data_IF_655517658511
#
_entry.id   IF_655517658511
#
_cell.length_a   1.000
_cell.length_b   1.000
_cell.length_c   1.000
_cell.angle_alpha   90.00
_cell.angle_beta   90.00
_cell.angle_gamma   90.00
#
_symmetry.space_group_name_H-M   'P 1'
#
loop_
_entity.id
_entity.type
_entity.pdbx_description
1 polymer ?
#
# COMPACT_ATOMS: atom_id res chain seq x y z
N UNK A 1 11.17 6.65 5.88
CA UNK A 1 11.03 5.85 5.88
C UNK A 1 12.57 4.94 5.67
N UNK A 2 12.96 3.79 5.73
CA UNK A 2 14.45 3.51 5.16
C UNK A 2 14.35 2.22 5.41
N UNK A 3 13.40 1.22 5.04
CA UNK A 3 13.06 -0.15 5.30
C UNK A 3 11.78 -0.52 4.66
N UNK A 4 11.92 -1.14 3.24
CA UNK A 4 10.69 -2.19 2.64
C UNK A 4 11.35 -3.42 2.53
N UNK A 5 10.06 -3.99 2.94
CA UNK A 5 10.30 -5.61 2.43
C UNK A 5 9.20 -6.00 1.79
N UNK A 6 9.55 -6.99 0.24
CA UNK A 6 9.22 -7.16 -0.34
C UNK A 6 8.45 -8.52 -0.24
N UNK A 7 7.65 -9.80 -0.42
CA UNK A 7 7.61 -11.15 -0.24
C UNK A 7 6.47 -11.32 -1.65
N UNK A 8 6.86 -12.35 -1.84
CA UNK A 8 6.47 -13.42 -2.89
C UNK A 8 6.20 -14.11 -2.08
N UNK A 9 4.35 -14.48 -2.24
CA UNK A 9 4.32 -15.44 -1.52
C UNK A 9 3.65 -16.42 -2.27
N UNK A 10 3.48 -18.01 -1.62
CA UNK A 10 3.57 -19.06 -2.33
C UNK A 10 2.42 -19.28 -3.64
N UNK A 11 0.89 -18.68 -2.88
CA UNK A 11 -0.15 -18.66 -3.42
C UNK A 11 0.11 -17.41 -5.08
N UNK A 12 1.28 -16.73 -5.07
CA UNK A 12 1.68 -16.08 -6.32
C UNK A 12 0.98 -14.26 -5.83
N UNK A 13 0.60 -13.99 -4.50
CA UNK A 13 0.35 -12.89 -4.12
C UNK A 13 1.85 -12.18 -3.62
N UNK A 14 1.63 -10.70 -3.64
CA UNK A 14 2.80 -9.73 -3.07
C UNK A 14 2.27 -8.90 -1.99
N UNK A 15 3.39 -9.03 -1.01
CA UNK A 15 3.38 -7.91 -0.29
C UNK A 15 4.40 -6.72 -0.27
N UNK A 16 4.23 -5.50 0.11
CA UNK A 16 4.81 -4.67 -0.24
C UNK A 16 4.83 -3.74 1.60
N UNK A 17 5.53 -4.33 2.46
CA UNK A 17 5.55 -3.25 3.83
C UNK A 17 6.97 -2.54 3.84
N UNK A 18 6.23 -1.01 4.44
CA UNK A 18 7.42 -0.25 4.97
C UNK A 18 7.03 0.17 6.12
N UNK A 19 8.08 0.80 6.41
CA UNK A 19 8.37 1.30 7.95
C UNK A 19 8.12 2.94 8.37
N UNK A 20 7.30 3.55 6.96
CA UNK A 20 7.24 4.85 7.07
C UNK A 20 6.35 5.51 7.79
N UNK A 21 6.16 6.67 7.67
CA UNK A 21 4.39 6.88 8.76
C UNK A 21 3.31 6.18 8.61
N UNK A 22 2.80 5.61 7.77
CA UNK A 22 1.94 5.24 7.51
C UNK A 22 0.84 6.10 6.15
N UNK A 23 0.26 5.74 5.70
CA UNK A 23 -0.86 6.51 5.24
C UNK A 23 -1.48 7.13 6.46
N UNK A 24 -1.90 8.48 5.97
CA UNK A 24 -2.71 9.04 6.66
C UNK A 24 -4.86 8.34 6.85
N UNK A 25 -4.93 8.25 8.09
CA UNK A 25 -6.35 7.54 8.60
C UNK A 25 -7.64 8.71 8.58
N UNK A 26 -7.35 9.57 9.05
CA UNK A 26 -8.51 10.47 9.52
C UNK A 26 -9.34 10.49 7.98
N UNK A 27 -10.97 11.12 8.43
CA UNK A 27 -12.16 11.15 7.66
C UNK A 27 -11.58 12.24 7.22
N UNK A 28 -11.69 12.32 5.27
CA UNK A 28 -11.88 13.51 4.81
C UNK A 28 -13.27 14.11 4.43
N UNK A 29 -13.29 15.03 5.42
CA UNK A 29 -14.65 15.57 5.17
C UNK A 29 -15.40 16.17 4.46
N UNK A 30 -14.21 16.74 3.31
CA UNK A 30 -14.27 17.53 1.73
C UNK A 30 -14.50 16.21 1.06
N UNK A 31 -14.60 14.64 1.06
CA UNK A 31 -14.64 14.13 0.29
C UNK A 31 -16.46 14.06 -0.03
N UNK A 32 -16.62 14.00 -1.48
CA UNK A 32 -17.82 14.21 -2.20
C UNK A 32 -18.79 13.00 -1.83
N UNK A 33 -18.12 11.80 -1.58
CA UNK A 33 -18.50 10.32 -1.77
C UNK A 33 -19.04 10.39 -0.40
N UNK A 34 -20.36 9.92 -0.22
CA UNK A 34 -21.17 9.32 0.32
C UNK A 34 -21.26 7.46 1.27
N UNK A 35 -20.96 6.89 1.89
CA UNK A 35 -20.20 7.91 3.18
C UNK A 35 -19.09 8.50 3.28
N UNK A 36 -18.15 9.86 3.95
CA UNK A 36 -17.12 10.35 3.29
C UNK A 36 -16.18 9.45 4.04
N UNK A 37 -14.90 9.29 2.90
CA UNK A 37 -14.06 8.27 3.16
C UNK A 37 -13.07 8.53 3.68
N UNK A 38 -11.61 7.38 4.53
CA UNK A 38 -10.49 8.25 5.06
C UNK A 38 -9.46 8.28 4.13
N UNK A 39 -9.06 9.16 4.29
CA UNK A 39 -7.78 9.55 3.20
C UNK A 39 -7.21 8.37 2.68
N UNK A 40 -6.86 7.13 3.65
CA UNK A 40 -6.36 6.28 2.84
C UNK A 40 -7.15 5.10 1.87
N UNK A 41 -8.34 5.32 2.01
CA UNK A 41 -9.57 4.81 0.94
C UNK A 41 -9.05 5.41 0.02
N UNK A 42 -9.10 7.09 -0.03
CA UNK A 42 -9.18 7.34 -1.59
C UNK A 42 -7.66 7.82 -2.17
N UNK A 43 -6.29 7.26 -1.26
CA UNK A 43 -5.56 6.82 -1.62
C UNK A 43 -5.49 5.48 -2.85
N UNK A 44 -5.94 4.82 -2.30
CA UNK A 44 -6.47 3.41 -3.19
C UNK A 44 -7.45 3.46 -4.08
N UNK A 45 -8.56 4.49 -4.01
CA UNK A 45 -9.42 4.48 -5.14
C UNK A 45 -8.91 5.40 -6.15
N UNK A 46 -8.66 6.75 -5.29
CA UNK A 46 -8.42 8.02 -6.51
C UNK A 46 -7.38 8.09 -7.45
N UNK A 47 -6.92 8.52 -8.58
CA UNK A 47 -5.95 8.69 -9.11
C UNK A 47 -6.14 10.52 -8.43
N UNK A 48 -4.26 10.10 -8.55
CA UNK A 48 -3.61 11.57 -8.41
C UNK A 48 -3.68 12.23 -7.04
N UNK A 49 -4.59 11.20 -6.03
CA UNK A 49 -4.89 11.90 -4.87
C UNK A 49 -3.36 11.76 -3.54
N UNK A 50 -2.80 10.90 -4.14
CA UNK A 50 -1.13 10.61 -3.39
C UNK A 50 -0.82 12.44 -3.34
N UNK A 51 -0.57 12.98 -4.19
CA UNK A 51 0.13 14.43 -4.22
C UNK A 51 -0.58 15.10 -3.99
N UNK A 52 -1.87 14.84 -3.12
CA UNK A 52 -2.52 16.18 -2.72
C UNK A 52 -2.46 16.13 -0.64
N UNK A 53 -1.96 15.22 -0.38
CA UNK A 53 -1.97 15.16 1.03
C UNK A 53 -0.38 15.65 1.65
N UNK A 54 0.38 15.48 1.25
CA UNK A 54 1.77 16.55 1.57
C UNK A 54 2.97 16.24 0.19
N UNK A 55 3.09 17.19 0.15
CA UNK A 55 4.16 17.41 -0.89
C UNK A 55 5.33 16.98 -0.41
N UNK A 56 5.85 17.10 0.69
CA UNK A 56 7.20 18.00 1.45
C UNK A 56 7.22 16.01 2.24
N UNK A 57 6.31 15.27 1.91
CA UNK A 57 6.65 14.17 2.52
C UNK A 57 7.00 12.72 1.27
N UNK A 58 6.65 13.13 0.18
CA UNK A 58 6.56 12.44 -1.21
C UNK A 58 7.93 13.05 -2.21
N UNK A 59 8.78 14.01 -1.80
CA UNK A 59 10.00 14.41 -2.41
C UNK A 59 10.76 13.74 -3.46
N UNK A 60 10.99 12.10 -3.09
CA UNK A 60 11.94 11.21 -3.73
C UNK A 60 10.72 9.91 -4.19
N UNK A 61 9.94 10.03 -4.50
CA UNK A 61 8.75 8.78 -4.20
C UNK A 61 9.11 8.97 -6.60
N UNK A 62 8.99 7.54 -6.67
CA UNK A 62 8.52 7.26 -8.30
C UNK A 62 7.27 6.90 -7.88
N UNK A 63 6.26 7.31 -7.03
CA UNK A 63 4.75 7.29 -7.33
C UNK A 63 4.13 8.81 -7.65
N UNK A 64 5.62 10.05 -7.94
CA UNK A 64 5.18 11.12 -7.62
C UNK A 64 3.45 11.42 -8.27
N UNK A 65 2.84 10.39 -9.40
CA UNK A 65 1.66 10.86 -10.24
C UNK A 65 0.75 10.40 -9.33
N UNK A 66 1.13 9.92 -8.29
CA UNK A 66 -0.77 9.39 -7.40
C UNK A 66 -0.96 8.72 -8.27
N UNK A 67 -0.70 7.47 -8.93
CA UNK A 67 -1.50 6.80 -9.72
C UNK A 67 -1.00 5.24 -9.70
N UNK A 68 0.39 4.92 -9.02
CA UNK A 68 0.30 3.62 -8.99
C UNK A 68 -0.21 2.92 -8.14
N UNK A 69 -0.17 3.23 -6.75
CA UNK A 69 -1.00 2.02 -6.12
C UNK A 69 -2.67 2.15 -6.08
N UNK A 70 -3.45 3.20 -6.68
CA UNK A 70 -4.61 2.95 -7.38
C UNK A 70 -4.86 2.01 -8.53
N UNK A 71 -4.01 1.91 -9.30
CA UNK A 71 -3.55 1.12 -10.67
C UNK A 71 -3.81 -0.30 -10.21
N UNK A 72 -2.69 -0.52 -9.04
CA UNK A 72 -2.38 -1.60 -8.12
C UNK A 72 -3.64 -2.36 -8.42
N UNK A 73 -4.45 -1.54 -7.02
CA UNK A 73 -5.82 -1.68 -6.49
C UNK A 73 -6.73 -2.17 -7.54
N UNK A 74 -7.10 -1.24 -8.39
CA UNK A 74 -8.21 -1.81 -9.50
C UNK A 74 -8.01 -2.83 -10.35
N UNK A 75 -6.49 -3.71 -10.09
CA UNK A 75 -6.09 -4.07 -11.07
C UNK A 75 -5.60 -5.98 -10.06
N UNK A 76 -6.17 -5.81 -9.15
CA UNK A 76 -5.70 -6.73 -8.29
C UNK A 76 -7.58 -7.48 -7.79
N UNK A 77 -7.43 -8.72 -7.90
CA UNK A 77 -8.71 -9.56 -7.46
C UNK A 77 -8.82 -9.04 -5.79
N UNK A 78 -7.79 -9.04 -5.16
CA UNK A 78 -8.28 -8.34 -3.70
C UNK A 78 -6.80 -7.61 -3.47
N UNK A 79 -6.96 -7.25 -2.28
CA UNK A 79 -6.02 -6.16 -2.05
C UNK A 79 -5.97 -5.81 -0.29
N UNK A 80 -5.29 -6.01 0.59
CA UNK A 80 -5.26 -6.01 1.73
C UNK A 80 -4.27 -4.28 1.68
N UNK A 81 -4.71 -3.48 2.91
CA UNK A 81 -4.20 -2.48 3.25
C UNK A 81 -3.77 -2.38 4.55
N UNK A 82 -2.54 -2.73 5.18
CA UNK A 82 -2.60 -1.96 6.64
C UNK A 82 -2.19 -1.02 6.42
N UNK A 83 -2.28 -0.56 8.21
CA UNK A 83 -1.68 0.89 8.32
C UNK A 83 -1.28 0.63 9.88
N UNK A 84 -0.42 1.38 9.95
CA UNK A 84 0.33 0.75 11.26
C UNK A 84 0.47 2.00 11.50
N UNK A 85 0.16 3.36 12.56
CA UNK A 85 0.17 4.94 12.82
C UNK A 85 -0.19 5.25 14.20
N UNK A 86 0.11 5.81 15.01
CA UNK A 86 -0.35 6.54 16.03
C UNK A 86 -1.02 5.58 16.97
N UNK A 87 -0.01 4.32 17.19
CA UNK A 87 -0.44 3.23 17.91
C UNK A 87 -1.26 2.17 17.80
N UNK A 88 -1.82 2.19 16.86
CA UNK A 88 -3.11 1.35 16.50
C UNK A 88 -2.72 0.93 14.76
N UNK A 89 -3.27 -0.28 14.93
CA UNK A 89 -3.46 -0.88 13.52
C UNK A 89 -3.82 -1.05 12.47
N UNK A 90 -4.92 -0.23 11.43
CA UNK A 90 -5.62 -0.19 10.92
C UNK A 90 -5.94 -1.37 9.32
N UNK A 91 -7.29 -1.53 8.97
CA UNK A 91 -6.97 -2.19 7.86
C UNK A 91 -8.21 -2.01 7.08
N UNK A 92 -7.91 -2.01 6.15
CA UNK A 92 -8.87 -2.25 4.91
C UNK A 92 -8.53 -3.14 3.72
N UNK A 93 -9.99 -3.42 3.41
CA UNK A 93 -9.98 -4.06 2.21
C UNK A 93 -10.64 -4.07 0.87
N UNK A 94 -10.24 -4.69 -0.67
CA UNK A 94 -10.90 -4.31 -1.52
C UNK A 94 -10.63 -5.57 -2.75
N UNK A 95 -12.14 -5.47 -2.80
CA UNK A 95 -12.33 -6.65 -4.50
C UNK A 95 -12.06 -5.87 -5.58
N UNK A 96 -11.18 -6.15 -6.26
CA UNK A 96 -10.90 -5.45 -7.90
C UNK A 96 -11.25 -3.70 -7.46
N UNK A 97 -10.78 -2.95 -6.85
CA UNK A 97 -10.79 -1.35 -6.74
C UNK A 97 -11.78 -1.29 -5.61
N UNK A 98 -13.08 -2.43 -5.15
CA UNK A 98 -14.11 -1.34 -4.27
C UNK A 98 -13.60 -2.18 -2.98
N UNK A 99 -14.11 -0.61 -2.18
CA UNK A 99 -14.04 -1.49 -0.86
C UNK A 99 -14.88 -2.26 0.14
N UNK A 100 -14.30 -3.74 0.60
CA UNK A 100 -15.72 -4.37 1.30
C UNK A 100 -15.65 -4.44 2.68
N UNK A 101 -16.74 -4.98 3.08
CA UNK A 101 -16.64 -4.96 4.87
C UNK A 101 -16.54 -3.40 5.51
N UNK A 102 -17.23 -2.38 4.69
CA UNK A 102 -16.98 -0.95 4.83
C UNK A 102 -17.71 -0.76 6.47
N UNK A 103 -16.84 0.03 7.15
CA UNK A 103 -17.79 0.79 8.70
C UNK A 103 -18.46 1.51 8.17
N UNK A 104 -19.64 1.73 8.62
CA UNK A 104 -20.10 3.00 8.25
C UNK A 104 -20.34 4.03 9.38
N UNK A 105 -19.87 5.13 10.10
CA UNK A 105 -20.77 5.65 11.42
C UNK A 105 -20.99 7.17 11.17
N UNK A 106 -21.91 7.51 11.84
CA UNK A 106 -22.28 8.99 11.95
C UNK A 106 -21.65 9.72 13.18
N UNK A 107 -21.46 10.82 12.49
CA UNK A 107 -20.95 11.63 12.95
C UNK A 107 -21.00 13.05 12.75
N UNK A 108 -22.09 13.53 13.90
CA UNK A 108 -22.41 15.04 13.70
C UNK A 108 -23.26 15.18 12.74
N UNK A 109 -23.89 13.75 11.95
CA UNK A 109 -25.13 14.16 11.38
C UNK A 109 -24.03 13.50 9.81
N UNK A 110 -23.25 13.70 9.60
CA UNK A 110 -22.36 13.10 8.33
C UNK A 110 -22.00 11.99 8.67
N UNK A 111 -22.20 10.79 7.76
CA UNK A 111 -21.95 9.56 7.31
C UNK A 111 -20.72 9.66 6.97
N UNK A 112 -19.76 8.34 7.67
CA UNK A 112 -18.07 8.45 7.74
C UNK A 112 -17.82 7.07 7.45
N UNK A 113 -16.96 7.16 6.94
CA UNK A 113 -16.54 5.55 6.86
C UNK A 113 -14.64 5.19 6.96
N UNK A 114 -14.60 4.80 8.37
CA UNK A 114 -13.76 5.24 9.11
C UNK A 114 -12.92 3.41 9.15
N UNK A 115 -11.67 3.52 9.14
CA UNK A 115 -10.59 2.31 8.58
C UNK A 115 -11.03 1.61 10.13
N UNK A 116 -10.65 0.37 10.00
CA UNK A 116 -11.28 -0.93 10.87
C UNK A 116 -10.17 -0.82 11.66
N UNK A 117 -10.23 -0.63 12.85
CA UNK A 117 -9.25 -1.03 13.71
C UNK A 117 -8.54 -2.42 14.03
N UNK A 118 -7.92 -3.19 14.04
CA UNK A 118 -7.48 -4.73 14.26
C UNK A 118 -6.77 -4.70 15.32
N UNK A 119 -6.16 -3.64 16.06
CA UNK A 119 -5.07 -3.96 17.11
C UNK A 119 -4.18 -2.35 17.51
N UNK A 120 -3.71 -2.81 19.01
CA UNK A 120 -2.49 -1.82 18.96
C UNK A 120 -0.92 -2.59 18.40
N UNK A 121 -0.35 -1.51 18.24
CA UNK A 121 1.01 -1.80 17.68
C UNK A 121 2.27 -0.49 18.12
N UNK A 122 3.09 -0.82 18.56
CA UNK A 122 4.50 0.19 18.67
C UNK A 122 5.01 0.76 17.24
N UNK A 123 4.95 0.20 15.98
CA UNK A 123 5.48 0.07 14.72
C UNK A 123 4.85 0.34 14.51
N UNK A 124 5.11 1.22 13.00
CA UNK A 124 5.13 2.39 12.16
C UNK A 124 4.55 1.80 10.51
N UNK A 125 4.05 2.40 9.34
CA UNK A 125 4.36 2.11 7.96
C UNK A 125 2.68 1.90 7.67
N UNK A 126 3.09 1.07 6.47
CA UNK A 126 2.34 0.63 5.26
C UNK A 126 2.11 -0.42 4.53
N UNK A 127 1.67 -1.39 4.73
CA UNK A 127 1.90 -3.29 4.21
C UNK A 127 0.96 -2.75 3.17
N UNK A 128 0.70 -3.08 1.86
CA UNK A 128 -0.23 -3.95 0.60
C UNK A 128 -0.15 -5.14 0.42
N UNK A 129 -1.01 -5.51 0.47
CA UNK A 129 -0.84 -7.34 -0.12
C UNK A 129 -1.91 -7.67 -1.07
N UNK A 130 -1.49 -7.92 -2.24
CA UNK A 130 -2.40 -8.33 -3.29
C UNK A 130 -2.35 -9.23 -4.04
N UNK A 131 -3.45 -9.70 -5.09
CA UNK A 131 -3.10 -10.83 -5.81
C UNK A 131 -3.54 -10.22 -7.48
N UNK A 132 -2.81 -10.46 -8.23
CA UNK A 132 -3.80 -9.46 -9.39
C UNK A 132 -4.38 -10.33 -10.10
N UNK A 133 -5.15 -9.74 -11.38
CA UNK A 133 -6.16 -10.13 -11.41
C UNK A 133 -6.03 -10.69 -12.83
N UNK A 134 -6.16 -12.27 -12.77
CA UNK A 134 -5.82 -13.12 -14.22
C UNK A 134 -6.95 -12.82 -15.17
N UNK A 135 -8.47 -12.40 -14.98
CA UNK A 135 -8.96 -12.00 -16.04
C UNK A 135 -8.55 -11.14 -16.85
N UNK A 136 -7.91 -10.31 -16.21
CA UNK A 136 -7.33 -8.78 -16.89
C UNK A 136 -5.96 -9.27 -17.95
N UNK A 137 -4.91 -9.96 -16.93
CA UNK A 137 -3.62 -10.19 -17.41
C UNK A 137 -3.38 -11.94 -17.95
N UNK A 138 -4.60 -12.19 -18.32
CA UNK A 138 -3.75 -14.02 -18.15
C UNK A 138 -3.36 -14.55 -17.22
N UNK A 139 -2.71 -16.08 -16.95
CA UNK A 139 -1.79 -16.44 -15.84
C UNK A 139 -0.80 -15.61 -15.78
N UNK A 140 -0.39 -15.01 -14.59
CA UNK A 140 0.22 -14.01 -14.43
C UNK A 140 1.42 -15.09 -13.38
N UNK A 141 2.78 -14.83 -13.93
CA UNK A 141 3.34 -15.52 -12.85
C UNK A 141 4.43 -14.10 -12.80
N UNK A 142 5.28 -14.05 -11.57
CA UNK A 142 6.39 -13.20 -11.82
C UNK A 142 7.89 -13.58 -11.52
N UNK A 143 8.27 -13.21 -11.97
CA UNK A 143 9.99 -13.14 -12.34
C UNK A 143 10.89 -12.72 -11.00
N UNK A 144 11.22 -13.27 -10.43
CA UNK A 144 12.18 -13.36 -9.65
C UNK A 144 13.44 -12.17 -9.89
N UNK A 145 14.10 -12.77 -10.68
CA UNK A 145 14.86 -11.50 -11.28
C UNK A 145 15.08 -10.47 -12.16
N UNK A 146 13.78 -10.40 -12.38
CA UNK A 146 13.47 -8.98 -13.04
C UNK A 146 13.14 -8.23 -12.15
N UNK A 147 12.00 -8.61 -11.26
CA UNK A 147 11.85 -7.79 -9.96
C UNK A 147 13.07 -7.21 -8.84
N UNK A 148 14.33 -8.24 -8.99
CA UNK A 148 15.25 -8.14 -7.74
C UNK A 148 15.93 -6.92 -8.89
N UNK A 149 16.36 -7.33 -10.30
CA UNK A 149 17.07 -6.34 -10.74
C UNK A 149 16.53 -4.96 -10.80
N UNK A 150 15.16 -4.47 -10.79
CA UNK A 150 14.03 -3.64 -11.16
C UNK A 150 14.40 -2.94 -8.88
N UNK A 151 14.94 -3.24 -8.22
CA UNK A 151 14.68 -3.36 -6.82
C UNK A 151 15.97 -2.89 -6.63
N UNK A 152 17.30 -3.05 -6.86
CA UNK A 152 18.56 -3.19 -7.49
C UNK A 152 18.84 -1.75 -7.46
N UNK A 153 18.03 -1.37 -8.72
CA UNK A 153 17.98 -0.47 -9.67
C UNK A 153 17.50 1.23 -8.25
N UNK A 154 16.50 0.60 -8.08
CA UNK A 154 15.50 1.78 -7.19
C UNK A 154 16.49 2.06 -5.66
N UNK A 155 17.10 1.39 -5.32
CA UNK A 155 18.23 1.27 -3.95
C UNK A 155 18.98 2.15 -4.58
N UNK A 156 19.66 1.83 -5.50
CA UNK A 156 20.97 3.26 -6.23
C UNK A 156 20.40 4.25 -6.06
N UNK A 157 19.03 4.98 -6.76
CA UNK A 157 18.49 6.13 -6.60
C UNK A 157 17.85 6.67 -5.17
N UNK A 158 17.67 5.73 -4.36
CA UNK A 158 17.29 5.78 -2.78
C UNK A 158 18.84 5.69 -1.69
N UNK A 159 19.47 6.41 -1.71
CA UNK A 159 19.98 5.86 -1.06
C UNK A 159 19.74 6.04 0.81
N UNK A 160 20.43 4.90 1.48
CA UNK A 160 19.89 5.11 2.76
C UNK A 160 18.52 4.22 2.82
N UNK A 161 17.89 3.85 1.92
CA UNK A 161 16.74 2.45 2.04
C UNK A 161 17.36 1.21 1.43
N UNK A 162 16.84 0.43 2.74
CA UNK A 162 16.69 -0.83 2.63
C UNK A 162 15.91 -1.61 2.15
N UNK A 163 16.12 -2.77 1.17
CA UNK A 163 15.05 -3.13 0.64
C UNK A 163 15.13 -4.14 0.58
N UNK A 164 14.44 -5.79 1.11
CA UNK A 164 14.58 -7.03 1.08
C UNK A 164 13.44 -7.53 0.56
N UNK A 165 14.48 -8.86 -0.26
CA UNK A 165 12.69 -9.50 -1.35
C UNK A 165 13.00 -10.86 -0.73
N UNK A 166 11.50 -11.19 -0.98
CA UNK A 166 12.13 -12.73 -0.14
C UNK A 166 10.70 -13.30 -1.50
N UNK A 167 11.58 -14.50 -1.83
CA UNK A 167 10.42 -15.16 -2.47
C UNK A 167 10.21 -16.72 -2.18
N UNK A 168 8.84 -17.08 -1.74
CA UNK A 168 8.75 -17.50 -0.52
C UNK A 168 8.42 -18.87 -1.96
N UNK A 169 7.99 -18.62 -2.75
CA UNK A 169 7.93 -20.02 -3.72
C UNK A 169 9.53 -20.94 -4.07
N UNK A 170 10.51 -20.08 -4.04
CA UNK A 170 11.53 -20.95 -4.22
C UNK A 170 12.52 -20.69 -3.32
N UNK A 171 12.53 -20.67 -2.04
CA UNK A 171 13.20 -19.59 -0.81
C UNK A 171 14.25 -19.02 -1.18
N UNK A 172 14.11 -17.92 -1.96
CA UNK A 172 15.41 -16.92 -2.22
C UNK A 172 14.84 -15.76 -1.36
N UNK A 173 15.91 -15.10 -0.81
CA UNK A 173 16.14 -13.94 0.07
C UNK A 173 16.89 -12.81 -0.24
N UNK A 174 16.94 -11.75 -0.51
CA UNK A 174 18.01 -11.11 -1.26
C UNK A 174 17.94 -9.29 -0.68
N UNK A 175 18.54 -9.03 -0.32
CA UNK A 175 18.89 -7.60 0.52
C UNK A 175 19.59 -6.22 -0.33
N UNK A 176 19.06 -5.47 -0.53
CA UNK A 176 19.38 -4.31 -1.30
C UNK A 176 19.85 -3.16 -0.46
N UNK A 177 20.90 -2.38 -0.11
CA UNK A 177 20.90 -1.35 0.28
C UNK A 177 22.32 -0.75 -0.05
N UNK A 178 21.95 0.49 -0.16
CA UNK A 178 23.38 1.07 -0.76
C UNK A 178 23.45 2.60 -0.22
N UNK A 179 24.45 2.50 0.99
CA UNK A 179 25.10 3.59 1.42
C UNK A 179 25.73 4.64 0.65
N UNK A 180 25.10 5.98 0.07
CA UNK A 180 25.56 7.25 -0.56
C UNK A 180 26.64 7.44 -0.38
#
# INVERSE_FOLDING_TARGET
CDDIVIVIHTDNSISVADNGRGIPTGIKFDDKHEPKRSAAEIVMCVLHAGGKFNQNSYKVSGGLHGVGVSCVNALSVWLRLTIRRDGKKYLLEFNRGQAINRLIENQNGVDVSPLRVTGNTEKRGTEVHFLADEEIFGPVEFHYDIIAKRLRELSFLNNGVKIRLTDQRNNKDEDFAFAG
#
